data_IF_671742380686
#
_entry.id   IF_671742380686
#
_cell.length_a   1.000
_cell.length_b   1.000
_cell.length_c   1.000
_cell.angle_alpha   90.00
_cell.angle_beta   90.00
_cell.angle_gamma   90.00
#
_symmetry.space_group_name_H-M   'P 1'
#
loop_
_entity.id
_entity.type
_entity.pdbx_description
1 polymer ?
#
# COMPACT_ATOMS: atom_id res chain seq x y z
N UNK A 1 -2.41 -54.74 86.40
CA UNK A 1 -1.68 -53.28 86.56
C UNK A 1 -0.54 -52.90 85.76
N UNK A 2 -1.27 -52.04 84.36
CA UNK A 2 -0.47 -51.07 83.44
C UNK A 2 -1.43 -50.03 82.80
N UNK A 3 -1.54 -49.16 83.61
CA UNK A 3 -1.92 -48.03 82.73
C UNK A 3 -1.39 -47.73 80.99
N UNK A 4 -2.15 -47.45 80.49
CA UNK A 4 -1.67 -46.60 79.12
C UNK A 4 -2.39 -44.80 78.81
N UNK A 5 -1.30 -44.69 78.93
CA UNK A 5 -1.93 -42.83 78.88
C UNK A 5 -1.27 -42.91 77.45
N UNK A 6 -2.84 -42.42 76.59
CA UNK A 6 -2.78 -42.06 74.99
C UNK A 6 -2.68 -40.72 75.15
N UNK A 7 -1.68 -40.53 74.42
CA UNK A 7 -1.65 -39.03 73.62
C UNK A 7 -2.12 -38.14 72.44
N UNK A 8 -2.93 -37.50 72.93
CA UNK A 8 -3.23 -36.72 71.57
C UNK A 8 -1.93 -35.71 71.04
N UNK A 9 -2.07 -36.51 69.29
CA UNK A 9 -1.48 -35.39 68.77
C UNK A 9 -2.20 -34.32 67.90
N UNK A 10 -2.00 -32.63 68.42
CA UNK A 10 -3.26 -31.85 67.41
C UNK A 10 -2.29 -31.49 65.99
N UNK A 11 -2.75 -32.01 65.44
CA UNK A 11 -2.65 -31.86 63.72
C UNK A 11 -2.56 -30.03 63.27
N UNK A 12 -2.12 -29.09 63.44
CA UNK A 12 -2.33 -27.87 62.96
C UNK A 12 -2.05 -27.96 61.48
N UNK A 13 -3.04 -27.46 61.32
CA UNK A 13 -3.37 -27.52 59.48
C UNK A 13 -3.05 -25.77 59.50
N UNK A 14 -2.17 -25.77 58.60
CA UNK A 14 -1.59 -23.91 58.50
C UNK A 14 -2.29 -23.91 57.06
N UNK A 15 -3.08 -23.07 57.03
CA UNK A 15 -4.30 -22.76 55.20
C UNK A 15 -3.15 -21.58 54.91
N UNK A 16 -2.30 -21.93 54.08
CA UNK A 16 -1.41 -21.07 53.20
C UNK A 16 -2.42 -20.58 52.28
N UNK A 17 -3.17 -19.54 52.85
CA UNK A 17 -4.05 -18.39 51.93
C UNK A 17 -3.09 -18.06 50.42
N UNK A 18 -3.00 -18.67 48.97
CA UNK A 18 -2.26 -18.00 48.24
C UNK A 18 -2.63 -16.68 47.40
N UNK A 19 -2.83 -15.54 47.91
CA UNK A 19 -2.76 -14.31 47.28
C UNK A 19 -2.60 -14.43 45.84
N UNK A 20 -3.27 -15.00 44.88
CA UNK A 20 -3.22 -14.86 43.48
C UNK A 20 -3.17 -13.57 43.40
N UNK A 21 -2.11 -12.26 43.11
CA UNK A 21 -2.04 -11.36 42.96
C UNK A 21 -2.49 -11.31 41.15
N UNK A 22 -3.20 -10.49 40.67
CA UNK A 22 -3.10 -10.45 39.27
C UNK A 22 -2.11 -9.42 39.02
N UNK A 23 -0.83 -10.24 38.08
CA UNK A 23 0.11 -8.94 37.67
C UNK A 23 -0.79 -8.46 36.33
N UNK A 24 -1.76 -7.27 36.52
CA UNK A 24 -1.65 -6.04 36.11
C UNK A 24 -0.55 -5.83 35.10
N UNK A 25 -0.86 -6.51 33.23
CA UNK A 25 0.11 -5.78 32.31
C UNK A 25 0.50 -4.47 32.63
N UNK A 26 1.68 -4.30 32.50
CA UNK A 26 2.25 -3.00 32.73
C UNK A 26 1.45 -2.04 31.77
N UNK A 27 0.47 -0.64 31.54
CA UNK A 27 0.47 0.02 30.60
C UNK A 27 1.77 0.66 29.62
N UNK A 28 1.52 0.59 28.30
CA UNK A 28 2.35 0.71 27.63
C UNK A 28 2.86 2.25 27.74
N UNK A 29 4.24 2.17 27.39
CA UNK A 29 5.29 3.37 28.14
C UNK A 29 4.36 4.63 26.55
N UNK A 30 4.71 5.45 26.69
CA UNK A 30 4.55 7.12 25.90
C UNK A 30 5.17 6.86 25.10
N UNK A 31 6.33 6.30 24.78
CA UNK A 31 7.32 6.20 23.59
C UNK A 31 7.01 5.00 23.23
N UNK A 32 6.68 4.08 23.58
CA UNK A 32 6.14 2.66 23.00
C UNK A 32 4.80 2.98 22.12
N UNK A 33 4.19 4.00 22.35
CA UNK A 33 2.61 4.09 21.91
C UNK A 33 3.14 5.52 20.74
N UNK A 34 3.97 6.08 21.10
CA UNK A 34 4.76 6.90 20.27
C UNK A 34 5.67 6.17 18.72
N UNK A 35 6.26 4.98 18.90
CA UNK A 35 6.90 4.40 18.22
C UNK A 35 5.57 3.57 17.38
N UNK A 36 4.72 3.08 18.09
CA UNK A 36 3.78 1.58 17.42
C UNK A 36 2.74 3.09 16.45
N UNK A 37 2.92 4.35 16.75
CA UNK A 37 1.63 5.16 15.89
C UNK A 37 2.73 5.74 14.45
N UNK A 38 3.69 5.52 14.77
CA UNK A 38 4.76 5.65 13.19
C UNK A 38 4.81 4.29 12.57
N UNK A 39 4.58 3.34 13.23
CA UNK A 39 4.49 2.07 12.76
C UNK A 39 3.29 2.18 12.25
N UNK A 40 2.46 2.61 12.67
CA UNK A 40 0.57 2.31 11.51
C UNK A 40 0.64 3.55 10.55
N UNK A 41 1.43 4.72 10.73
CA UNK A 41 1.53 5.41 9.93
C UNK A 41 2.30 4.62 8.50
N UNK A 42 3.49 4.14 8.94
CA UNK A 42 4.12 3.94 7.84
C UNK A 42 3.65 2.69 7.11
N UNK A 43 2.80 1.60 7.64
CA UNK A 43 2.21 0.46 7.66
C UNK A 43 0.83 0.88 6.43
N UNK A 44 0.54 2.08 6.61
CA UNK A 44 -0.52 2.64 5.87
C UNK A 44 -2.63 1.83 6.04
N UNK A 45 -2.36 1.93 7.62
CA UNK A 45 -3.15 0.94 8.51
C UNK A 45 -4.52 1.95 7.68
N UNK A 46 -4.64 3.45 8.21
CA UNK A 46 -5.50 4.21 8.12
C UNK A 46 -6.62 4.09 6.41
N UNK A 47 -5.37 3.75 5.46
CA UNK A 47 -6.23 3.76 4.10
C UNK A 47 -7.08 2.80 3.72
N UNK A 48 -7.01 1.33 4.81
CA UNK A 48 -8.19 0.18 4.53
C UNK A 48 -9.23 0.33 5.65
N UNK A 49 -8.98 0.95 6.62
CA UNK A 49 -9.22 0.85 7.83
C UNK A 49 -9.93 1.96 8.44
N UNK A 50 -10.45 2.80 7.68
CA UNK A 50 -11.31 4.27 7.98
C UNK A 50 -12.09 4.14 6.71
N UNK A 51 -13.37 3.98 6.91
CA UNK A 51 -14.33 4.34 5.88
C UNK A 51 -14.66 5.38 5.73
N UNK A 52 -15.64 5.47 7.10
CA UNK A 52 -15.84 7.06 7.68
C UNK A 52 -14.55 7.88 8.29
N UNK A 53 -13.91 8.97 7.62
CA UNK A 53 -13.39 9.58 8.22
C UNK A 53 -13.49 10.33 9.90
N UNK A 54 -14.38 10.02 10.50
CA UNK A 54 -15.18 10.82 11.29
C UNK A 54 -14.77 9.43 12.87
N UNK A 55 -14.58 8.74 11.83
CA UNK A 55 -14.46 7.11 12.49
C UNK A 55 -13.18 6.44 12.17
N UNK A 56 -12.23 6.80 12.86
CA UNK A 56 -11.17 6.67 12.40
C UNK A 56 -10.48 4.91 12.71
N UNK A 57 -9.84 3.97 11.97
CA UNK A 57 -9.48 2.78 12.53
C UNK A 57 -11.24 1.93 12.49
N UNK A 58 -12.39 2.22 12.55
CA UNK A 58 -13.49 1.39 12.82
C UNK A 58 -13.91 0.65 11.41
N UNK A 59 -12.96 0.32 10.78
CA UNK A 59 -12.93 -0.93 9.69
C UNK A 59 -13.87 -0.38 8.43
N UNK A 60 -14.82 -1.23 7.87
CA UNK A 60 -16.24 -0.81 6.85
C UNK A 60 -15.69 -0.76 5.19
N UNK A 61 -13.85 -0.36 5.25
CA UNK A 61 -13.66 0.57 4.01
C UNK A 61 -14.04 -0.98 2.87
N UNK A 62 -14.58 -1.20 1.98
CA UNK A 62 -14.41 -1.90 0.79
C UNK A 62 -13.78 -1.98 -0.09
N UNK A 63 -12.81 -3.09 -0.16
CA UNK A 63 -11.33 -3.78 -1.31
C UNK A 63 -12.11 -4.25 -2.41
N UNK A 64 -11.77 -3.71 -3.52
CA UNK A 64 -12.54 -5.04 -4.55
C UNK A 64 -10.92 -5.73 -5.30
N UNK A 65 -11.44 -6.69 -5.65
CA UNK A 65 -10.53 -7.40 -5.89
C UNK A 65 -10.41 -8.73 -6.94
N UNK A 66 -9.73 -8.82 -8.20
CA UNK A 66 -10.24 -9.98 -9.02
C UNK A 66 -11.39 -11.27 -8.48
N UNK A 67 -11.20 -11.34 -7.28
CA UNK A 67 -12.15 -12.51 -6.67
C UNK A 67 -13.52 -11.93 -6.09
N UNK A 68 -14.02 -10.94 -6.04
CA UNK A 68 -14.95 -9.94 -5.41
C UNK A 68 -14.44 -8.93 -4.55
N UNK A 69 -15.29 -8.53 -3.72
CA UNK A 69 -14.93 -7.74 -2.40
C UNK A 69 -14.64 -8.62 -1.15
N UNK A 70 -13.73 -7.53 -0.23
CA UNK A 70 -13.79 -8.08 1.07
C UNK A 70 -13.84 -6.11 1.90
N UNK A 71 -14.09 -6.23 3.50
CA UNK A 71 -14.43 -5.15 4.03
C UNK A 71 -13.22 -5.24 4.75
N UNK A 72 -12.49 -3.95 5.41
CA UNK A 72 -11.81 -3.67 6.31
C UNK A 72 -11.86 -3.93 7.57
N UNK A 73 -11.67 -4.83 8.29
CA UNK A 73 -12.57 -5.26 9.87
C UNK A 73 -12.05 -3.61 10.68
N UNK A 74 -12.86 -3.93 11.73
CA UNK A 74 -12.22 -2.17 13.00
C UNK A 74 -11.45 -3.14 13.97
N UNK A 75 -10.29 -2.11 14.05
CA UNK A 75 -9.17 -2.00 14.68
C UNK A 75 -8.98 -1.22 15.80
N UNK A 76 -10.27 -0.49 15.77
CA UNK A 76 -10.18 0.12 17.10
C UNK A 76 -10.50 -0.84 18.91
N UNK A 77 -10.00 -0.36 19.91
CA UNK A 77 -9.80 -1.00 21.21
C UNK A 77 -11.12 -1.24 21.23
N UNK A 78 -12.27 -1.27 20.56
CA UNK A 78 -13.84 -1.84 21.00
C UNK A 78 -13.72 -3.74 21.57
N UNK A 79 -14.19 -3.71 22.35
CA UNK A 79 -13.97 -5.23 23.17
C UNK A 79 -14.48 -6.36 22.54
N UNK A 80 -15.60 -6.22 21.41
CA UNK A 80 -16.89 -6.89 21.18
C UNK A 80 -16.87 -7.04 19.48
N UNK A 81 -16.26 -5.51 18.94
CA UNK A 81 -16.82 -5.70 17.51
C UNK A 81 -15.03 -5.40 17.08
N UNK A 82 -14.00 -5.16 18.02
CA UNK A 82 -12.61 -4.14 17.51
C UNK A 82 -11.78 -5.15 18.16
N UNK A 83 -10.59 -4.75 17.95
CA UNK A 83 -9.66 -5.56 18.51
C UNK A 83 -9.34 -5.53 20.03
N UNK A 84 -10.15 -4.87 21.10
CA UNK A 84 -10.08 -4.65 22.21
C UNK A 84 -9.98 -6.02 23.14
N UNK A 85 -10.34 -6.82 22.49
CA UNK A 85 -10.64 -8.20 23.41
C UNK A 85 -9.38 -9.35 23.05
N UNK A 86 -8.48 -8.60 21.88
CA UNK A 86 -7.41 -9.72 21.29
C UNK A 86 -6.18 -9.72 22.57
N UNK A 87 -5.41 -11.21 22.38
CA UNK A 87 -4.41 -11.44 23.30
C UNK A 87 -3.44 -10.78 22.44
N UNK A 88 -1.73 -10.05 23.00
CA UNK A 88 -1.02 -9.82 22.00
C UNK A 88 -0.38 -10.97 21.22
N UNK A 89 -0.93 -12.21 21.11
CA UNK A 89 -0.01 -13.38 20.61
C UNK A 89 -1.28 -13.46 19.15
N UNK A 90 -2.54 -13.35 18.97
CA UNK A 90 -3.54 -13.10 18.32
C UNK A 90 -3.14 -12.17 17.39
N UNK A 91 -2.73 -10.38 18.09
CA UNK A 91 -2.83 -9.89 17.05
C UNK A 91 -1.63 -9.88 16.15
N UNK A 92 -0.33 -10.44 16.92
CA UNK A 92 1.14 -11.02 16.46
C UNK A 92 0.74 -11.47 15.18
N UNK A 93 0.23 -12.98 15.69
CA UNK A 93 -0.20 -14.23 14.69
C UNK A 93 -1.13 -13.65 13.48
N UNK A 94 -1.97 -12.56 13.76
CA UNK A 94 -2.96 -12.13 12.27
C UNK A 94 -1.93 -11.27 11.44
N UNK A 95 -1.12 -10.03 11.77
CA UNK A 95 -0.34 -9.45 11.42
C UNK A 95 0.66 -10.11 10.28
N UNK A 96 1.65 -11.23 11.38
CA UNK A 96 2.47 -11.92 10.48
C UNK A 96 2.39 -13.48 9.89
N UNK A 97 1.16 -13.48 10.40
CA UNK A 97 0.85 -14.97 9.96
C UNK A 97 -0.46 -15.33 8.86
N UNK A 98 -1.35 -13.84 8.95
CA UNK A 98 -2.34 -14.12 8.19
C UNK A 98 -3.47 -15.04 9.14
N UNK A 99 -3.03 -15.07 10.47
CA UNK A 99 -4.36 -16.17 11.42
C UNK A 99 -5.18 -15.20 12.19
N UNK A 100 -6.31 -15.58 12.21
CA UNK A 100 -6.95 -14.79 12.71
C UNK A 100 -7.56 -15.73 14.78
N UNK A 101 -8.26 -14.65 15.13
CA UNK A 101 -8.22 -15.49 16.80
C UNK A 101 -8.90 -16.88 16.26
N UNK A 102 -9.78 -17.14 15.93
CA UNK A 102 -10.46 -18.40 15.92
C UNK A 102 -9.51 -19.43 15.03
N UNK A 103 -8.13 -18.98 14.10
CA UNK A 103 -7.83 -19.93 13.46
C UNK A 103 -7.99 -20.11 12.12
N UNK A 104 -9.07 -19.14 11.79
CA UNK A 104 -9.65 -19.03 10.53
C UNK A 104 -8.31 -18.16 9.33
N UNK A 105 -7.67 -18.51 8.20
CA UNK A 105 -6.59 -17.84 7.91
C UNK A 105 -7.18 -16.53 7.19
N UNK A 106 -6.92 -15.26 7.04
CA UNK A 106 -6.96 -14.10 6.29
C UNK A 106 -6.74 -14.45 4.67
N UNK A 107 -7.66 -13.57 4.02
CA UNK A 107 -6.80 -13.27 2.49
C UNK A 107 -6.06 -12.45 2.13
N UNK A 108 -5.32 -12.67 1.33
CA UNK A 108 -4.00 -11.90 1.14
C UNK A 108 -4.10 -10.22 1.20
N UNK A 109 -5.00 -9.88 0.38
CA UNK A 109 -5.64 -8.59 0.22
C UNK A 109 -5.53 -7.77 1.29
N UNK A 110 -5.50 -8.58 2.82
CA UNK A 110 -4.32 -8.20 4.12
C UNK A 110 -3.32 -8.67 4.01
N UNK A 111 -2.12 -7.77 3.92
CA UNK A 111 -0.82 -7.60 3.44
C UNK A 111 0.57 -8.47 4.13
N UNK A 112 0.12 -9.35 4.93
CA UNK A 112 0.46 -10.73 6.00
C UNK A 112 1.68 -11.09 5.11
N UNK A 113 1.69 -11.26 3.77
CA UNK A 113 2.69 -11.88 3.15
C UNK A 113 3.84 -10.68 3.28
N UNK A 114 3.94 -9.19 3.74
CA UNK A 114 4.69 -8.31 4.04
C UNK A 114 4.82 -8.52 5.34
N UNK A 115 4.10 -8.28 6.05
CA UNK A 115 4.22 -7.68 7.75
C UNK A 115 4.52 -8.91 8.46
N UNK A 116 4.69 -10.25 7.83
CA UNK A 116 5.82 -11.43 8.33
C UNK A 116 6.96 -11.13 8.83
N UNK A 117 7.72 -9.62 7.90
CA UNK A 117 8.90 -9.77 7.83
C UNK A 117 9.09 -8.76 8.96
N UNK A 118 7.78 -8.26 9.74
CA UNK A 118 8.42 -7.48 11.02
C UNK A 118 8.28 -8.27 12.34
N UNK A 119 9.55 -7.30 13.20
CA UNK A 119 9.49 -8.04 14.69
C UNK A 119 8.31 -8.13 15.38
N UNK A 120 8.65 -8.63 16.80
CA UNK A 120 7.70 -9.06 17.46
C UNK A 120 7.26 -7.83 17.94
N UNK A 121 8.31 -6.97 18.83
CA UNK A 121 8.27 -5.40 19.11
C UNK A 121 7.83 -4.44 18.35
N UNK A 122 7.93 -4.73 17.20
CA UNK A 122 7.23 -3.45 16.06
C UNK A 122 5.48 -3.94 16.21
N UNK A 123 5.10 -5.58 16.22
CA UNK A 123 3.75 -5.87 16.22
C UNK A 123 2.89 -4.99 17.57
N UNK A 124 4.03 -5.69 18.55
CA UNK A 124 3.27 -5.11 19.81
C UNK A 124 3.57 -3.51 19.69
N UNK A 125 4.27 -3.09 18.99
CA UNK A 125 4.40 -1.26 19.48
C UNK A 125 2.90 -0.55 18.19
N UNK A 126 2.73 -1.40 17.71
CA UNK A 126 1.30 -1.30 17.03
C UNK A 126 0.29 -1.54 17.12
N UNK A 127 0.27 -2.61 18.39
CA UNK A 127 -1.07 -2.77 19.22
C UNK A 127 -1.12 -1.92 20.10
N UNK A 128 0.02 -1.16 20.86
CA UNK A 128 -0.26 -0.48 22.02
C UNK A 128 -0.63 0.89 21.40
N UNK A 129 -0.51 1.43 20.43
CA UNK A 129 -1.04 2.48 20.11
C UNK A 129 -2.01 2.48 19.60
N UNK A 130 -2.63 1.29 18.58
CA UNK A 130 -4.37 1.19 18.36
C UNK A 130 -5.51 0.85 19.82
N UNK A 131 -4.67 0.28 20.45
CA UNK A 131 -5.11 0.28 21.73
C UNK A 131 -5.35 1.95 22.44
N UNK A 132 -4.90 2.70 22.50
CA UNK A 132 -4.76 4.05 22.48
C UNK A 132 -6.18 4.62 22.22
N UNK A 133 -6.44 4.43 20.72
CA UNK A 133 -7.85 5.06 20.19
C UNK A 133 -9.20 4.72 20.51
N UNK A 134 -10.03 5.64 20.68
CA UNK A 134 -11.72 5.86 20.68
C UNK A 134 -11.77 4.62 20.40
N UNK A 135 -12.49 3.58 21.41
CA UNK A 135 -13.59 2.43 21.12
C UNK A 135 -14.03 2.78 19.44
N UNK A 136 -14.82 2.25 19.02
CA UNK A 136 -16.07 2.10 18.45
C UNK A 136 -16.91 1.30 18.00
N UNK A 137 -18.01 1.16 17.86
CA UNK A 137 -18.98 -0.40 17.78
C UNK A 137 -19.30 -0.28 16.41
N UNK A 138 -18.85 -0.82 15.53
CA UNK A 138 -18.33 -0.91 14.56
C UNK A 138 -18.59 -2.71 14.24
N UNK A 139 -19.75 -3.76 13.41
CA UNK A 139 -19.63 -4.70 13.24
C UNK A 139 -18.54 -4.83 11.76
N UNK A 140 -17.69 -6.11 11.71
CA UNK A 140 -17.25 -6.77 10.61
C UNK A 140 -18.22 -7.04 9.64
N UNK A 141 -18.02 -6.38 8.12
CA UNK A 141 -18.57 -7.18 7.04
C UNK A 141 -18.29 -8.43 6.61
N UNK A 142 -19.11 -9.53 6.09
CA UNK A 142 -18.23 -10.68 5.85
C UNK A 142 -17.96 -9.97 4.05
N UNK A 143 -17.13 -11.34 3.75
CA UNK A 143 -16.57 -10.79 2.30
C UNK A 143 -17.64 -11.06 1.56
N UNK A 144 -17.65 -10.71 0.06
CA UNK A 144 -18.43 -10.60 -0.88
C UNK A 144 -17.82 -11.15 -2.12
N UNK A 145 -17.36 -12.50 -1.96
CA UNK A 145 -16.24 -13.00 -2.70
C UNK A 145 -17.40 -14.45 -3.60
N UNK A 146 -16.91 -14.50 -4.80
CA UNK A 146 -16.96 -15.47 -6.02
C UNK A 146 -16.82 -16.56 -5.46
N UNK A 147 -18.12 -17.77 -5.70
CA UNK A 147 -17.40 -19.27 -5.58
C UNK A 147 -16.85 -19.27 -6.39
N UNK A 148 -15.23 -20.11 -5.76
CA UNK A 148 -15.06 -20.81 -4.13
C UNK A 148 -14.41 -20.24 -3.43
N UNK A 149 -13.95 -18.87 -4.04
CA UNK A 149 -12.96 -17.89 -3.25
C UNK A 149 -13.68 -17.52 -1.60
N UNK A 150 -14.56 -17.68 -1.52
CA UNK A 150 -15.26 -17.41 -0.16
C UNK A 150 -14.71 -18.29 0.72
N UNK A 151 -14.54 -19.62 0.07
CA UNK A 151 -14.58 -20.97 1.28
C UNK A 151 -12.86 -20.75 1.70
N UNK A 152 -12.57 -19.87 3.21
CA UNK A 152 -11.17 -19.70 3.61
C UNK A 152 -10.26 -20.75 3.87
N UNK A 153 -11.02 -22.19 3.74
CA UNK A 153 -9.81 -23.60 3.82
C UNK A 153 -8.93 -23.48 2.92
N UNK A 154 -9.16 -23.00 1.22
CA UNK A 154 -8.56 -22.70 0.34
C UNK A 154 -7.64 -21.88 0.79
N UNK A 155 -7.46 -20.85 1.36
CA UNK A 155 -6.09 -20.19 1.92
C UNK A 155 -5.23 -20.99 2.83
N UNK A 156 -5.55 -22.46 3.67
CA UNK A 156 -4.46 -23.17 3.53
C UNK A 156 -3.49 -23.79 2.49
N UNK A 157 -4.38 -23.65 1.46
CA UNK A 157 -3.58 -24.17 0.27
C UNK A 157 -2.49 -23.21 -0.73
N UNK A 158 -3.67 -21.73 -0.24
CA UNK A 158 -2.82 -20.70 -1.14
C UNK A 158 -1.61 -20.33 -0.47
N UNK A 159 -1.14 -20.38 1.16
CA UNK A 159 -0.37 -19.86 1.90
C UNK A 159 0.85 -21.04 2.02
N UNK A 160 0.73 -22.26 1.93
CA UNK A 160 1.69 -23.70 1.54
C UNK A 160 2.09 -23.39 0.05
N UNK A 161 1.81 -22.51 -0.88
CA UNK A 161 2.15 -22.89 -1.89
C UNK A 161 2.81 -21.15 -2.34
N UNK A 162 2.17 -20.08 -1.65
CA UNK A 162 2.87 -18.97 -2.35
C UNK A 162 3.39 -17.75 -1.20
N UNK A 163 2.98 -18.38 0.33
CA UNK A 163 3.50 -17.96 1.38
C UNK A 163 4.98 -18.11 1.98
N UNK A 164 5.85 -17.46 2.49
CA UNK A 164 7.01 -17.62 3.44
C UNK A 164 7.02 -16.89 4.21
N UNK A 165 6.78 -17.18 5.90
CA UNK A 165 6.78 -16.62 7.09
C UNK A 165 8.69 -16.51 6.85
N UNK A 166 8.80 -15.11 7.63
CA UNK A 166 10.28 -15.03 8.04
C UNK A 166 10.44 -13.20 8.41
N UNK A 167 11.00 -13.19 9.16
CA UNK A 167 11.92 -11.92 9.38
C UNK A 167 12.60 -10.85 8.17
N UNK A 168 12.38 -9.89 8.52
CA UNK A 168 13.50 -9.25 7.38
C UNK A 168 15.07 -9.48 7.82
N UNK A 169 15.79 -9.80 7.01
CA UNK A 169 16.82 -10.07 7.40
C UNK A 169 18.08 -9.08 6.97
N UNK A 170 18.95 -8.08 7.71
CA UNK A 170 19.26 -7.42 7.52
C UNK A 170 21.11 -7.25 6.69
N UNK A 171 21.52 -6.97 5.28
CA UNK A 171 22.39 -7.19 4.49
C UNK A 171 23.71 -6.38 5.13
N UNK A 172 24.71 -7.54 5.88
CA UNK A 172 25.64 -6.31 6.54
C UNK A 172 26.38 -6.52 5.39
N UNK A 173 26.13 -6.05 4.73
CA UNK A 173 27.14 -5.34 3.69
C UNK A 173 27.02 -4.40 3.39
N UNK A 174 25.49 -3.81 3.12
CA UNK A 174 24.86 -2.66 3.41
C UNK A 174 24.45 -1.52 4.33
N UNK A 175 24.47 -0.09 3.84
CA UNK A 175 24.18 0.89 5.03
C UNK A 175 22.90 0.66 5.87
N UNK A 176 22.77 1.06 7.39
CA UNK A 176 21.73 0.63 8.19
C UNK A 176 20.35 1.37 7.55
N UNK A 177 20.95 2.45 6.52
CA UNK A 177 19.60 3.23 5.56
C UNK A 177 19.43 2.46 4.60
N UNK A 178 20.26 1.91 4.12
CA UNK A 178 19.43 0.69 3.38
C UNK A 178 18.82 -0.08 3.74
N UNK A 179 19.18 -1.12 4.57
CA UNK A 179 18.41 -1.90 5.37
C UNK A 179 17.21 -1.59 6.18
N UNK A 180 17.16 -0.41 6.97
CA UNK A 180 16.03 0.25 7.21
C UNK A 180 14.63 0.41 6.01
N UNK A 181 15.53 0.55 4.65
CA UNK A 181 14.87 1.13 3.93
C UNK A 181 13.84 -0.34 3.08
N UNK A 182 15.01 -1.58 2.99
CA UNK A 182 14.63 -3.05 2.83
C UNK A 182 13.44 -3.33 3.49
N UNK A 183 13.74 -3.06 4.95
CA UNK A 183 12.39 -3.43 5.99
C UNK A 183 10.91 -3.01 5.79
N UNK A 184 11.54 -1.52 5.16
CA UNK A 184 10.12 -0.68 5.21
C UNK A 184 9.29 -1.24 3.80
N UNK A 185 10.45 -0.45 2.60
CA UNK A 185 9.40 -1.28 1.51
C UNK A 185 9.11 -2.79 1.00
N UNK A 186 9.84 -3.60 1.68
CA UNK A 186 9.68 -5.20 1.63
C UNK A 186 8.90 -5.97 2.49
N UNK A 187 8.85 -5.31 4.06
CA UNK A 187 8.26 -5.31 5.05
C UNK A 187 6.84 -4.52 5.30
N UNK A 188 6.90 -3.35 6.33
CA UNK A 188 5.62 -2.67 6.87
C UNK A 188 5.16 -1.69 6.00
N UNK A 189 5.31 -0.95 4.97
CA UNK A 189 5.15 -0.24 4.16
C UNK A 189 4.74 -1.20 2.73
N UNK A 190 4.89 -2.15 2.91
CA UNK A 190 4.32 -3.54 1.70
C UNK A 190 4.11 -2.87 0.29
N UNK A 191 4.88 -2.22 -0.13
CA UNK A 191 5.04 -1.38 -1.87
C UNK A 191 4.76 -2.45 -2.47
N UNK A 192 5.28 -3.67 -2.13
CA UNK A 192 5.34 -4.69 -3.90
C UNK A 192 3.71 -4.86 -3.82
N UNK A 193 2.52 -4.97 -2.72
CA UNK A 193 1.58 -5.37 -3.00
C UNK A 193 1.18 -4.95 -3.94
N UNK A 194 1.29 -3.13 -4.18
CA UNK A 194 0.54 -2.74 -5.63
C UNK A 194 1.55 -2.60 -6.83
N UNK A 195 2.83 -2.26 -6.41
CA UNK A 195 3.90 -2.56 -7.32
C UNK A 195 4.74 -3.56 -8.09
N UNK A 196 4.34 -4.88 -7.41
CA UNK A 196 4.65 -6.38 -7.90
C UNK A 196 3.65 -7.10 -8.83
N UNK A 197 3.91 -7.28 -10.13
CA UNK A 197 2.93 -8.25 -10.70
C UNK A 197 2.53 -9.77 -10.15
N UNK A 198 0.96 -9.87 -10.48
CA UNK A 198 0.38 -11.05 -9.62
C UNK A 198 -0.01 -11.77 -10.38
N UNK A 199 0.75 -13.39 -9.73
CA UNK A 199 -0.13 -14.60 -10.89
C UNK A 199 -1.42 -14.72 -10.93
N UNK A 200 -2.31 -15.66 -11.27
CA UNK A 200 -3.98 -15.41 -11.76
C UNK A 200 -4.49 -16.21 -10.15
N UNK A 201 -3.43 -16.40 -9.07
CA UNK A 201 -4.16 -16.88 -7.89
C UNK A 201 -3.98 -15.61 -6.99
N UNK A 202 -3.77 -14.42 -7.50
CA UNK A 202 -3.01 -13.13 -6.68
C UNK A 202 -1.71 -13.58 -5.98
N UNK A 203 -0.76 -14.17 -5.92
CA UNK A 203 0.27 -14.25 -5.38
C UNK A 203 1.28 -13.42 -6.14
N UNK A 204 2.19 -12.78 -5.70
CA UNK A 204 3.40 -12.14 -5.82
C UNK A 204 4.21 -12.28 -7.38
N UNK A 205 4.29 -11.88 -8.53
CA UNK A 205 5.63 -12.42 -9.19
C UNK A 205 7.11 -12.48 -8.80
N UNK A 206 7.35 -12.64 -7.56
CA UNK A 206 8.82 -12.37 -6.37
C UNK A 206 10.16 -12.45 -7.49
N UNK A 207 9.98 -13.39 -8.79
CA UNK A 207 10.84 -13.03 -9.64
C UNK A 207 11.00 -11.54 -10.30
N UNK A 208 10.09 -10.84 -10.48
CA UNK A 208 9.48 -9.61 -10.76
C UNK A 208 8.95 -8.59 -9.88
N UNK A 209 9.53 -8.48 -8.71
CA UNK A 209 9.30 -7.92 -7.62
C UNK A 209 9.33 -5.89 -8.26
N UNK A 210 8.77 -5.56 -7.49
CA UNK A 210 8.57 -3.92 -7.90
C UNK A 210 8.55 -3.68 -9.25
N UNK A 211 8.32 -4.46 -10.06
CA UNK A 211 8.41 -4.32 -11.65
C UNK A 211 7.04 -3.27 -12.30
N UNK A 212 6.32 -3.13 -11.49
CA UNK A 212 4.60 -2.55 -12.17
C UNK A 212 3.64 -3.44 -12.10
N UNK A 213 2.32 -3.08 -11.72
CA UNK A 213 1.27 -4.04 -11.68
C UNK A 213 -0.13 -2.96 -12.19
N UNK A 214 -1.10 -3.95 -12.05
CA UNK A 214 -2.50 -2.89 -12.60
C UNK A 214 -3.02 -3.10 -11.29
N UNK A 215 -3.59 -2.83 -10.33
CA UNK A 215 -4.31 -2.45 -9.11
C UNK A 215 -5.38 -1.80 -9.00
N UNK A 216 -6.93 -1.55 -8.90
CA UNK A 216 -8.09 -1.24 -8.66
C UNK A 216 -8.26 -0.04 -10.18
N UNK A 217 -7.64 -0.66 -11.34
CA UNK A 217 -8.10 0.20 -12.44
C UNK A 217 -6.67 1.11 -12.78
N UNK A 218 -6.02 1.19 -11.62
CA UNK A 218 -4.77 2.10 -11.67
C UNK A 218 -3.23 1.29 -12.31
N UNK A 219 -2.67 1.85 -13.23
CA UNK A 219 -1.20 1.00 -13.14
C UNK A 219 -0.50 1.89 -12.19
N UNK A 220 -0.01 0.74 -11.33
CA UNK A 220 1.35 1.59 -9.70
C UNK A 220 2.53 1.05 -11.11
N UNK A 221 3.43 1.95 -11.16
CA UNK A 221 4.39 1.88 -12.20
C UNK A 221 5.39 1.16 -11.19
N UNK A 222 6.83 1.29 -12.05
CA UNK A 222 7.76 0.48 -11.94
C UNK A 222 8.41 1.05 -10.58
N UNK A 223 9.29 0.21 -9.67
CA UNK A 223 9.83 1.13 -8.60
C UNK A 223 11.22 0.93 -8.72
N UNK A 224 11.69 -0.27 -9.41
CA UNK A 224 13.10 -0.75 -10.07
C UNK A 224 14.08 0.23 -10.50
N UNK A 225 15.36 0.06 -10.59
CA UNK A 225 16.12 0.94 -11.89
C UNK A 225 15.80 0.76 -13.36
N UNK A 226 14.58 0.26 -13.89
CA UNK A 226 14.63 0.00 -15.01
C UNK A 226 14.57 2.04 -15.69
N UNK A 227 15.25 2.10 -16.85
CA UNK A 227 15.42 3.17 -17.42
C UNK A 227 14.60 4.12 -17.98
N UNK A 228 13.48 3.57 -18.43
CA UNK A 228 12.97 4.59 -18.88
C UNK A 228 11.10 4.50 -18.03
N UNK A 229 11.21 3.39 -17.49
CA UNK A 229 9.70 2.91 -16.98
C UNK A 229 9.96 3.19 -15.53
N UNK A 230 11.19 2.93 -15.00
CA UNK A 230 11.20 2.74 -13.31
C UNK A 230 12.12 4.05 -12.65
N UNK A 231 12.87 4.08 -11.91
CA UNK A 231 13.08 5.30 -10.79
C UNK A 231 14.70 5.50 -11.27
N UNK A 232 15.11 4.79 -12.44
CA UNK A 232 16.86 4.89 -13.20
C UNK A 232 17.18 6.56 -13.32
N UNK A 233 16.21 7.20 -13.44
CA UNK A 233 16.06 9.12 -13.95
C UNK A 233 15.92 9.69 -12.62
N UNK A 234 15.30 8.72 -11.63
CA UNK A 234 15.14 9.79 -10.72
C UNK A 234 16.50 10.15 -9.60
N UNK A 235 16.56 11.10 -8.99
CA UNK A 235 17.61 11.14 -7.68
C UNK A 235 16.64 10.55 -6.14
N UNK A 236 18.05 10.55 -5.20
CA UNK A 236 17.17 9.99 -4.01
C UNK A 236 16.25 11.07 -3.34
N UNK A 237 16.55 12.31 -3.51
CA UNK A 237 15.48 13.56 -3.66
C UNK A 237 14.71 13.32 -4.44
N UNK A 238 14.58 13.32 -5.37
CA UNK A 238 13.34 13.06 -6.11
C UNK A 238 12.39 12.26 -6.01
N UNK A 239 12.93 11.08 -5.14
CA UNK A 239 11.85 10.10 -4.38
C UNK A 239 11.34 10.41 -3.29
N UNK A 240 12.54 11.17 -2.21
CA UNK A 240 12.08 11.83 -1.22
C UNK A 240 10.57 12.26 -1.25
N UNK A 241 10.92 13.81 -1.75
CA UNK A 241 10.51 15.28 -2.45
C UNK A 241 8.95 14.76 -3.12
N UNK A 242 8.63 13.21 -3.92
CA UNK A 242 7.35 12.45 -3.80
C UNK A 242 6.79 12.02 -3.07
N UNK A 243 7.44 11.00 -1.92
CA UNK A 243 6.45 10.47 -0.92
C UNK A 243 6.40 11.39 -0.19
N UNK A 244 6.98 13.03 0.07
CA UNK A 244 6.62 13.24 1.50
C UNK A 244 5.58 14.30 0.64
N UNK A 245 5.94 15.20 -0.55
CA UNK A 245 4.79 15.63 -0.86
C UNK A 245 3.80 15.70 -2.04
N UNK A 246 3.62 13.97 -2.31
CA UNK A 246 3.21 13.83 -3.57
C UNK A 246 3.14 14.31 -4.45
N UNK A 247 4.50 15.09 -4.71
CA UNK A 247 4.58 15.59 -6.26
C UNK A 247 6.38 16.01 -6.06
N UNK A 248 6.69 15.94 -7.70
CA UNK A 248 8.58 16.74 -7.49
C UNK A 248 8.20 17.25 -9.02
N UNK A 249 9.42 17.47 -9.59
CA UNK A 249 9.35 18.17 -11.05
C UNK A 249 9.40 17.32 -12.26
N UNK A 250 9.08 15.78 -11.74
CA UNK A 250 9.11 14.51 -12.25
C UNK A 250 7.87 14.35 -12.95
N UNK A 251 7.19 14.28 -11.81
CA UNK A 251 5.72 13.06 -11.83
C UNK A 251 4.60 13.87 -10.19
N UNK A 252 3.49 13.26 -10.18
CA UNK A 252 2.57 13.53 -8.93
C UNK A 252 1.50 12.23 -8.92
N UNK A 253 1.90 12.40 -7.48
CA UNK A 253 0.85 11.12 -7.15
C UNK A 253 -0.69 11.38 -7.67
N UNK A 254 -1.62 9.99 -7.79
CA UNK A 254 -2.66 10.53 -8.20
C UNK A 254 -3.31 8.79 -7.37
N UNK A 255 -4.91 9.05 -7.70
CA UNK A 255 -5.50 7.87 -7.31
C UNK A 255 -4.97 7.10 -5.80
N UNK A 256 -4.96 5.87 -5.75
CA UNK A 256 -4.67 4.98 -4.72
C UNK A 256 -3.07 5.26 -4.02
N UNK A 257 -2.15 6.08 -5.24
CA UNK A 257 -0.94 6.51 -4.60
C UNK A 257 -1.02 7.52 -3.75
N UNK A 258 -2.06 8.73 -4.34
CA UNK A 258 -2.56 9.99 -3.26
C UNK A 258 -3.25 9.31 -2.21
N UNK A 259 -3.67 8.26 -1.92
CA UNK A 259 -4.52 7.91 -0.62
C UNK A 259 -2.83 7.52 0.18
N UNK A 260 -1.73 6.71 -0.38
CA UNK A 260 -0.70 6.57 0.31
C UNK A 260 0.10 7.48 0.63
N UNK A 261 0.36 8.33 0.07
CA UNK A 261 0.59 9.84 0.33
C UNK A 261 0.47 10.32 1.53
N UNK A 262 -0.88 10.75 1.74
CA UNK A 262 -1.86 11.59 2.30
C UNK A 262 -1.57 10.88 4.25
N UNK A 263 -2.27 9.37 3.91
CA UNK A 263 -2.17 8.34 4.77
C UNK A 263 -1.03 7.45 5.67
N UNK A 264 -0.12 8.19 5.00
CA UNK A 264 1.29 7.03 5.43
C UNK A 264 2.64 7.92 4.70
N UNK A 265 3.29 8.11 3.68
CA UNK A 265 4.28 7.90 3.76
C UNK A 265 4.60 9.68 3.83
N UNK A 266 3.84 11.06 3.62
CA UNK A 266 4.18 12.30 3.76
C UNK A 266 3.78 12.52 5.85
N UNK A 267 3.94 11.74 6.63
CA UNK A 267 3.92 11.72 8.08
C UNK A 267 5.09 10.94 8.49
N UNK A 268 5.48 9.91 7.46
CA UNK A 268 6.88 9.17 8.37
C UNK A 268 7.95 10.22 8.06
N UNK A 269 9.25 9.97 9.11
CA UNK A 269 9.98 10.25 9.47
C UNK A 269 11.42 11.10 7.78
N UNK A 270 11.89 12.30 8.24
CA UNK A 270 12.59 12.31 6.90
C UNK A 270 13.73 11.00 6.85
N UNK A 271 14.57 10.38 7.60
CA UNK A 271 15.13 8.83 7.77
C UNK A 271 13.94 8.07 7.40
N UNK A 272 13.27 7.77 7.32
CA UNK A 272 13.07 6.46 7.18
C UNK A 272 12.22 6.71 5.60
N UNK A 273 11.75 7.94 5.08
CA UNK A 273 11.46 8.09 3.33
C UNK A 273 12.76 8.65 2.96
N UNK A 274 14.03 8.65 3.33
CA UNK A 274 15.32 8.62 3.03
C UNK A 274 15.72 7.32 2.60
N UNK A 275 15.22 6.44 3.91
CA UNK A 275 15.75 5.28 3.87
C UNK A 275 15.00 4.51 2.43
N UNK A 276 13.98 4.51 2.86
CA UNK A 276 13.21 4.17 1.08
C UNK A 276 13.59 4.12 0.14
N UNK A 277 13.88 5.77 -0.23
CA UNK A 277 14.62 6.35 -1.41
C UNK A 277 15.90 5.66 -1.49
N UNK A 278 16.85 5.44 -0.91
CA UNK A 278 17.94 4.57 -0.80
C UNK A 278 18.02 3.25 -1.13
N UNK A 279 17.00 3.05 -0.77
CA UNK A 279 16.81 1.24 -0.92
C UNK A 279 16.07 1.30 -2.49
N UNK A 280 15.45 1.58 -2.66
CA UNK A 280 14.71 1.78 -4.18
C UNK A 280 15.30 2.01 -5.02
N UNK A 281 16.41 3.19 -5.04
CA UNK A 281 17.63 3.66 -6.22
C UNK A 281 18.78 2.50 -6.33
N UNK A 282 18.86 1.73 -5.10
CA UNK A 282 19.65 0.62 -4.73
C UNK A 282 19.58 -0.86 -6.45
N UNK A 283 18.32 -0.80 -6.40
CA UNK A 283 17.34 -1.70 -7.03
C UNK A 283 17.74 -1.83 -8.63
N UNK A 284 18.49 -3.20 -9.12
CA UNK A 284 18.78 -3.18 -10.56
C UNK A 284 17.42 -3.59 -11.15
N UNK A 285 16.96 -3.14 -12.87
CA UNK A 285 15.92 -3.19 -13.28
C UNK A 285 15.64 -5.01 -13.11
N UNK A 286 14.42 -5.27 -12.76
CA UNK A 286 13.53 -7.06 -12.22
C UNK A 286 13.04 -7.47 -13.60
N UNK A 287 13.01 -6.51 -14.80
CA UNK A 287 13.25 -7.62 -15.70
C UNK A 287 13.24 -6.69 -17.39
N UNK A 288 13.55 -6.45 -18.24
CA UNK A 288 13.76 -5.92 -19.70
C UNK A 288 12.68 -5.11 -19.79
N UNK A 289 12.95 -3.62 -20.50
CA UNK A 289 11.62 -3.23 -21.09
C UNK A 289 11.26 -3.79 -22.33
N UNK A 290 9.88 -3.33 -22.54
CA UNK A 290 9.56 -4.02 -23.70
C UNK A 290 9.79 -2.69 -25.01
N UNK A 291 10.15 -3.34 -26.15
CA UNK A 291 10.92 -2.68 -27.26
C UNK A 291 9.21 -2.00 -28.11
N UNK A 292 9.09 -0.66 -28.06
CA UNK A 292 7.91 -0.57 -28.44
C UNK A 292 8.37 -0.40 -30.24
N UNK A 293 7.09 -0.65 -31.11
CA UNK A 293 6.68 0.27 -32.45
C UNK A 293 6.36 1.42 -32.01
N UNK A 294 6.95 2.58 -32.71
CA UNK A 294 6.27 3.81 -32.70
C UNK A 294 4.95 3.54 -33.74
N UNK A 295 3.69 4.54 -33.36
CA UNK A 295 2.55 5.20 -33.71
C UNK A 295 3.09 5.48 -35.42
N UNK A 296 1.69 5.45 -36.06
CA UNK A 296 2.14 6.10 -37.70
C UNK A 296 2.22 7.43 -37.17
N UNK A 297 2.36 8.62 -38.43
CA UNK A 297 2.30 9.51 -38.49
C UNK A 297 0.53 10.06 -38.80
N UNK A 298 -0.79 9.18 -38.95
CA UNK A 298 -1.89 10.10 -39.27
C UNK A 298 -2.28 9.92 -37.61
N UNK A 299 -1.63 9.04 -36.84
CA UNK A 299 -2.27 8.37 -35.47
C UNK A 299 -1.07 9.66 -34.54
N UNK A 300 -0.15 9.91 -34.80
CA UNK A 300 0.45 11.32 -34.25
C UNK A 300 -0.13 12.78 -34.47
N UNK A 301 -0.39 12.91 -36.17
CA UNK A 301 -1.10 14.38 -36.25
C UNK A 301 -2.61 13.96 -35.11
N UNK A 302 -2.95 13.40 -36.03
CA UNK A 302 -4.54 13.09 -34.85
C UNK A 302 -4.37 13.51 -32.91
N UNK A 303 -3.30 13.16 -32.77
CA UNK A 303 -3.54 13.55 -31.65
C UNK A 303 -2.98 14.60 -31.12
N UNK A 304 -1.66 15.18 -32.02
CA UNK A 304 -1.49 16.35 -31.83
C UNK A 304 -2.61 17.71 -31.96
N UNK A 305 -3.28 17.35 -32.80
CA UNK A 305 -4.70 18.04 -32.64
C UNK A 305 -5.35 17.99 -31.42
N UNK A 306 -5.79 17.19 -31.24
CA UNK A 306 -6.26 17.07 -29.69
C UNK A 306 -5.51 17.49 -28.65
N UNK A 307 -3.90 17.57 -28.17
CA UNK A 307 -3.10 17.86 -27.41
C UNK A 307 -3.64 19.47 -27.54
N UNK A 308 -3.13 19.97 -28.96
CA UNK A 308 -3.07 21.33 -29.04
C UNK A 308 -4.24 22.17 -28.81
N UNK A 309 -5.46 21.66 -28.79
CA UNK A 309 -6.37 22.04 -28.34
C UNK A 309 -7.29 22.28 -27.01
N UNK A 310 -6.39 20.92 -26.23
CA UNK A 310 -7.05 20.85 -25.12
C UNK A 310 -6.02 20.88 -23.83
N UNK A 311 -4.59 20.65 -23.93
CA UNK A 311 -3.64 19.99 -23.47
C UNK A 311 -2.84 21.31 -22.87
N UNK A 312 -2.42 21.96 -24.72
CA UNK A 312 -1.24 22.76 -23.94
C UNK A 312 -1.48 24.12 -23.40
N UNK A 313 -2.34 24.98 -23.11
CA UNK A 313 -2.78 25.43 -22.00
C UNK A 313 -1.75 25.10 -20.67
N UNK A 314 -1.74 23.99 -19.94
CA UNK A 314 -0.88 23.77 -19.27
C UNK A 314 0.22 22.91 -18.86
N UNK A 315 0.34 22.21 -20.22
CA UNK A 315 1.51 21.08 -20.55
C UNK A 315 1.69 22.09 -21.23
N UNK A 316 2.23 22.93 -22.05
CA UNK A 316 2.95 23.63 -22.67
C UNK A 316 3.53 23.25 -24.14
N UNK A 317 3.65 23.32 -25.43
CA UNK A 317 3.77 22.77 -26.60
C UNK A 317 4.83 22.02 -26.59
N UNK A 318 6.13 21.58 -25.84
CA UNK A 318 7.04 21.01 -25.62
C UNK A 318 6.73 19.58 -24.38
N UNK A 319 5.53 19.89 -23.77
CA UNK A 319 4.81 18.49 -22.93
C UNK A 319 5.97 19.49 -21.51
N UNK A 320 6.51 20.01 -21.47
CA UNK A 320 7.33 20.72 -20.03
C UNK A 320 6.36 20.96 -18.63
N UNK A 321 5.37 21.44 -19.03
CA UNK A 321 4.32 21.95 -17.89
C UNK A 321 5.19 23.25 -17.49
N UNK A 322 4.62 22.85 -15.87
CA UNK A 322 5.36 23.58 -15.11
C UNK A 322 5.56 23.19 -13.56
N UNK A 323 6.89 22.39 -13.59
CA UNK A 323 7.25 21.67 -12.58
C UNK A 323 6.61 21.86 -11.51
N UNK A 324 6.24 20.72 -10.78
CA UNK A 324 5.30 20.66 -9.22
C UNK A 324 3.81 21.21 -9.03
N UNK A 325 3.63 21.91 -10.76
CA UNK A 325 2.13 22.35 -10.84
C UNK A 325 1.45 21.68 -11.66
N UNK A 326 2.05 22.16 -12.92
CA UNK A 326 1.67 20.81 -14.15
C UNK A 326 2.93 19.40 -14.33
N UNK A 327 2.61 18.13 -14.29
CA UNK A 327 3.75 17.36 -14.15
C UNK A 327 4.05 17.17 -15.78
N UNK A 328 5.45 17.10 -16.05
CA UNK A 328 5.68 17.27 -17.23
C UNK A 328 5.82 15.76 -17.85
N UNK A 329 5.41 15.95 -19.41
CA UNK A 329 4.89 15.02 -19.90
C UNK A 329 6.76 14.35 -21.01
N UNK A 330 7.51 14.69 -20.88
CA UNK A 330 9.05 13.90 -21.41
C UNK A 330 9.20 13.55 -20.64
N UNK A 331 9.67 12.59 -20.85
CA UNK A 331 10.84 11.06 -20.04
C UNK A 331 9.69 10.88 -18.91
N UNK A 332 8.35 10.75 -18.62
CA UNK A 332 7.52 10.41 -17.85
C UNK A 332 7.40 8.77 -17.85
N UNK A 333 8.16 8.16 -17.03
CA UNK A 333 7.88 6.97 -16.69
C UNK A 333 6.28 6.36 -17.00
N UNK A 334 5.56 6.71 -15.88
CA UNK A 334 3.80 6.40 -16.34
C UNK A 334 3.10 6.34 -17.99
N UNK A 335 3.76 7.63 -18.46
CA UNK A 335 3.29 7.68 -19.50
C UNK A 335 4.13 6.77 -20.67
N UNK A 336 5.40 6.02 -20.70
CA UNK A 336 6.04 4.81 -21.16
C UNK A 336 5.86 3.61 -20.70
N UNK A 337 5.15 3.32 -19.69
CA UNK A 337 4.41 2.07 -18.95
C UNK A 337 3.29 1.28 -20.10
N UNK A 338 4.42 0.10 -20.22
CA UNK A 338 3.11 -0.91 -21.07
C UNK A 338 1.73 -1.20 -20.81
N UNK A 339 1.20 -0.34 -19.75
CA UNK A 339 -0.10 -0.37 -18.99
C UNK A 339 -0.59 1.07 -19.16
N UNK A 340 -1.61 1.25 -20.22
CA UNK A 340 -2.08 2.68 -20.29
C UNK A 340 -3.06 3.28 -18.76
N UNK A 341 -3.54 2.55 -18.37
CA UNK A 341 -4.63 2.31 -17.14
C UNK A 341 -4.91 3.56 -16.31
N UNK A 342 -3.70 4.09 -15.75
CA UNK A 342 -3.22 5.64 -15.27
C UNK A 342 -3.66 6.53 -16.10
N UNK A 343 -3.15 6.94 -17.16
CA UNK A 343 -2.65 7.92 -18.23
C UNK A 343 -4.37 7.86 -18.67
N UNK A 344 -4.80 7.04 -18.96
CA UNK A 344 -6.30 7.00 -19.61
C UNK A 344 -7.43 7.64 -18.49
N UNK A 345 -7.13 7.42 -16.81
CA UNK A 345 -8.21 7.34 -15.88
C UNK A 345 -7.83 8.62 -15.21
N UNK A 346 -6.82 9.54 -15.65
CA UNK A 346 -5.93 10.81 -15.17
C UNK A 346 -7.28 11.75 -16.36
N UNK A 347 -7.11 11.19 -17.79
CA UNK A 347 -7.71 11.89 -18.93
C UNK A 347 -8.56 11.94 -18.40
N UNK A 348 -9.41 10.87 -18.51
CA UNK A 348 -11.17 10.51 -18.67
C UNK A 348 -11.50 11.43 -17.26
N UNK A 349 -11.25 10.94 -15.74
CA UNK A 349 -11.39 11.22 -14.65
C UNK A 349 -11.06 12.57 -14.11
N UNK A 350 -10.62 13.28 -14.82
CA UNK A 350 -9.15 14.25 -14.21
C UNK A 350 -8.44 14.00 -13.11
N UNK A 351 -7.69 14.63 -12.37
CA UNK A 351 -6.51 14.97 -11.93
C UNK A 351 -6.47 15.94 -10.37
N UNK A 352 -6.42 15.77 -9.05
CA UNK A 352 -6.20 16.37 -8.38
C UNK A 352 -4.86 16.09 -7.37
N UNK A 353 -4.09 17.11 -7.42
CA UNK A 353 -2.93 17.20 -6.72
C UNK A 353 -2.98 16.85 -5.11
N UNK A 354 -2.83 16.08 -4.71
CA UNK A 354 -2.85 15.80 -2.79
C UNK A 354 -2.23 17.05 -2.47
N UNK A 355 -2.86 17.81 -1.00
CA UNK A 355 -2.54 18.42 -0.09
C UNK A 355 -1.69 17.55 1.16
N UNK A 356 -0.52 18.10 1.16
CA UNK A 356 0.41 17.65 2.99
C UNK A 356 1.27 18.84 3.39
N UNK A 357 1.25 18.67 4.39
CA UNK A 357 2.08 19.75 5.16
C UNK A 357 3.43 20.68 4.56
N UNK A 358 3.94 19.63 3.35
CA UNK A 358 4.94 20.41 2.66
C UNK A 358 4.76 20.70 1.39
N UNK A 359 3.00 20.48 0.90
CA UNK A 359 3.01 20.70 0.00
C UNK A 359 1.00 21.31 -0.27
N UNK A 360 0.82 22.30 0.35
CA UNK A 360 -0.38 22.92 0.52
C UNK A 360 -0.83 23.56 -0.45
N UNK A 361 -0.57 23.59 -1.29
CA UNK A 361 -1.11 24.24 -2.35
C UNK A 361 -1.60 22.88 -3.56
N UNK A 362 -2.95 23.38 -4.86
CA UNK A 362 -3.29 22.12 -5.41
C UNK A 362 -3.24 22.37 -6.56
N UNK A 363 -2.52 21.63 -7.53
CA UNK A 363 -3.61 21.83 -8.84
C UNK A 363 -4.41 20.84 -9.14
N UNK A 364 -5.04 20.85 -10.55
CA UNK A 364 -6.56 20.67 -10.80
C UNK A 364 -6.30 20.35 -12.86
N UNK A 365 -6.32 18.86 -12.79
CA UNK A 365 -6.37 18.69 -13.97
C UNK A 365 -7.71 18.38 -14.68
N UNK A 366 -9.00 18.78 -15.44
CA UNK A 366 -9.91 18.86 -15.80
C UNK A 366 -9.79 17.71 -16.55
N UNK A 367 -11.48 16.86 -16.14
CA UNK A 367 -11.98 15.48 -16.60
C UNK A 367 -12.55 15.97 -18.25
N UNK A 368 -11.68 15.10 -19.12
CA UNK A 368 -12.01 15.32 -20.71
C UNK A 368 -13.06 13.57 -20.78
N UNK A 369 -13.79 13.05 -20.22
CA UNK A 369 -14.89 12.26 -20.11
C UNK A 369 -15.87 12.71 -20.82
N UNK A 370 -16.78 13.40 -20.85
CA UNK A 370 -17.69 14.24 -21.46
C UNK A 370 -17.27 15.15 -22.71
N UNK A 371 -16.40 15.46 -22.79
CA UNK A 371 -15.77 16.31 -24.05
C UNK A 371 -15.06 15.64 -25.22
N UNK A 372 -14.49 14.69 -24.89
CA UNK A 372 -13.67 14.06 -26.12
C UNK A 372 -14.05 12.56 -26.37
N UNK A 373 -14.22 12.07 -27.59
CA UNK A 373 -14.46 10.76 -27.85
C UNK A 373 -13.39 9.48 -27.41
N UNK A 374 -13.54 8.49 -27.54
CA UNK A 374 -12.81 7.11 -27.02
C UNK A 374 -11.39 7.24 -28.40
N UNK A 375 -11.32 7.57 -29.71
CA UNK A 375 -10.87 7.42 -30.76
C UNK A 375 -9.99 8.85 -30.48
N UNK A 376 -10.33 10.11 -29.61
CA UNK A 376 -9.77 11.33 -29.56
C UNK A 376 -8.93 11.13 -28.07
N UNK A 377 -9.16 10.39 -27.26
CA UNK A 377 -8.84 10.36 -25.71
C UNK A 377 -7.72 9.13 -26.31
N UNK A 378 -7.86 7.95 -27.47
CA UNK A 378 -6.87 7.42 -27.68
C UNK A 378 -5.61 7.85 -28.67
N UNK A 379 -6.12 8.72 -29.41
CA UNK A 379 -5.28 9.48 -30.21
C UNK A 379 -4.16 10.78 -29.01
N UNK A 380 -4.81 11.12 -28.33
CA UNK A 380 -4.24 12.27 -27.39
C UNK A 380 -3.31 11.50 -26.27
N UNK A 381 -3.38 10.12 -26.28
CA UNK A 381 -2.61 9.54 -25.06
C UNK A 381 -1.76 8.88 -25.92
N UNK A 382 -1.66 8.57 -27.56
CA UNK A 382 -0.64 7.99 -28.33
C UNK A 382 0.33 9.08 -28.33
N UNK A 383 -0.39 10.36 -28.63
CA UNK A 383 0.68 11.39 -28.67
C UNK A 383 1.53 11.99 -28.04
N UNK A 384 0.93 11.86 -26.22
CA UNK A 384 1.90 12.49 -25.30
C UNK A 384 2.80 11.03 -24.92
N UNK A 385 2.39 10.39 -25.15
CA UNK A 385 3.02 8.19 -25.22
C UNK A 385 4.71 8.48 -25.80
N UNK A 386 4.36 8.89 -26.88
CA UNK A 386 5.11 8.81 -27.72
C UNK A 386 5.85 10.30 -28.78
N UNK A 387 6.04 11.23 -28.39
CA UNK A 387 6.33 12.52 -27.89
C UNK A 387 7.54 12.82 -27.03
N UNK A 388 8.13 14.10 -27.38
CA UNK A 388 9.43 14.63 -26.82
C UNK A 388 10.38 13.54 -26.11
N UNK A 389 10.72 12.21 -27.14
CA UNK A 389 11.46 11.42 -26.95
C UNK A 389 11.07 9.65 -25.74
N UNK A 390 9.48 10.20 -25.11
CA UNK A 390 8.45 8.99 -24.92
C UNK A 390 8.38 7.68 -25.76
N UNK A 391 8.48 6.88 -25.71
CA UNK A 391 7.76 5.34 -26.27
C UNK A 391 7.48 4.78 -25.47
N UNK A 392 5.75 4.81 -25.83
CA UNK A 392 4.87 4.08 -24.80
C UNK A 392 3.98 3.06 -25.90
N UNK A 393 3.34 1.87 -25.76
CA UNK A 393 2.30 0.91 -26.45
C UNK A 393 1.25 1.82 -26.99
N UNK A 394 0.75 1.73 -28.35
CA UNK A 394 -0.37 1.85 -28.84
C UNK A 394 -1.29 1.78 -27.53
N UNK A 395 -2.09 2.38 -27.56
CA UNK A 395 -3.77 2.48 -27.03
C UNK A 395 -4.61 2.89 -27.68
N UNK A 396 -5.49 1.90 -27.48
CA UNK A 396 -7.07 1.70 -28.56
C UNK A 396 -8.13 2.19 -28.17
N UNK A 397 -9.04 2.97 -29.31
CA UNK A 397 -10.66 3.15 -28.68
C UNK A 397 -10.89 2.26 -27.83
N UNK A 398 -11.00 0.81 -27.81
CA UNK A 398 -11.66 0.29 -26.91
C UNK A 398 -10.97 -0.03 -25.99
N UNK A 399 -9.72 -0.50 -25.44
CA UNK A 399 -9.15 0.48 -23.80
C UNK A 399 -9.97 1.48 -23.39
N UNK A 400 -9.67 2.35 -23.79
CA UNK A 400 -10.81 3.86 -23.92
C UNK A 400 -12.16 3.82 -23.36
N UNK A 401 -12.40 3.00 -24.13
CA UNK A 401 -14.18 2.36 -23.68
C UNK A 401 -13.92 1.82 -22.39
N UNK A 402 -13.62 0.46 -22.46
CA UNK A 402 -13.12 -0.02 -21.03
C UNK A 402 -12.83 0.76 -19.95
N UNK A 403 -11.81 1.25 -19.71
CA UNK A 403 -11.80 2.70 -18.77
C UNK A 403 -12.68 3.08 -18.29
N UNK A 404 -13.22 4.26 -19.55
CA UNK A 404 -14.47 5.03 -19.47
C UNK A 404 -15.70 3.65 -18.26
N UNK A 405 -15.77 2.45 -18.29
CA UNK A 405 -16.48 1.74 -17.91
C UNK A 405 -16.35 1.37 -15.99
N UNK A 406 -15.01 1.65 -16.28
CA UNK A 406 -14.51 1.18 -14.80
C UNK A 406 -14.75 2.25 -13.61
N UNK A 407 -15.42 2.06 -12.56
CA UNK A 407 -15.50 3.35 -11.45
C UNK A 407 -14.26 3.92 -10.95
#
# INVERSE_FOLDING_TARGET
MRTILAGLAVVGLALCSAVAGTVRAAEPSPELIAYGKTLVEAGDCASCHTADPAKPFAGGKRIDTPFGAIYAPNLTPDRDTGIGGWADADFTRALRYGVAPDGSSYYPAFPYPYFTKMTKDDTLAIRAYLGTLAPVVSRNKPPELRWPFGYRGLMRIWNTMFFKPGLFEPDQSQSAAWNRGGYLVTGLGHCGACHTPKNYFGADKQAQALSGNEVGGWYAPRLDGAPRTGLKSWSVEDIVEYLQSGRNAKSHADGLMAEVVVNSTSKMSDADVRAIAVYLKSLPPARRETIVTPPDEATMKAGQAVYAKFCIACHEADGTGSPRIYPPLPANALLQSVNPSSTLRITLDGAHTVTTPRAPNTGEMPAYARQLSDEEIAAVANYIRNSWGNSGPLVTPAQVAKARKQP
#
